data_IF_577835258334
#
_entry.id   IF_577835258334
#
_cell.length_a   1.000
_cell.length_b   1.000
_cell.length_c   1.000
_cell.angle_alpha   90.00
_cell.angle_beta   90.00
_cell.angle_gamma   90.00
#
_symmetry.space_group_name_H-M   'P 1'
#
loop_
_entity.id
_entity.type
_entity.pdbx_description
1 polymer ?
#
# COMPACT_ATOMS: atom_id res chain seq x y z
N UNK A 1 48.35 -56.20 34.48
CA UNK A 1 48.01 -56.18 32.99
C UNK A 1 46.45 -56.24 32.62
N UNK A 2 46.50 -55.41 31.66
CA UNK A 2 45.39 -56.27 30.68
C UNK A 2 44.39 -55.44 30.89
N UNK A 3 44.27 -53.70 30.80
CA UNK A 3 43.10 -52.89 30.15
C UNK A 3 42.36 -53.32 28.94
N UNK A 4 40.80 -53.18 29.07
CA UNK A 4 40.58 -53.25 27.65
C UNK A 4 38.51 -52.65 28.47
N UNK A 5 38.36 -51.34 28.75
CA UNK A 5 36.88 -51.31 28.56
C UNK A 5 36.53 -50.45 27.16
N UNK A 6 35.66 -50.68 26.25
CA UNK A 6 34.83 -50.53 25.50
C UNK A 6 33.35 -50.08 25.65
N UNK A 7 33.50 -48.83 26.00
CA UNK A 7 32.36 -47.86 25.83
C UNK A 7 32.60 -46.94 24.66
N UNK A 8 30.90 -47.53 24.03
CA UNK A 8 29.88 -46.77 22.76
C UNK A 8 29.70 -45.52 23.72
N UNK A 9 30.47 -45.05 23.06
CA UNK A 9 29.66 -42.77 23.26
C UNK A 9 28.90 -42.78 21.72
N UNK A 10 27.42 -42.59 22.25
CA UNK A 10 26.88 -42.18 21.09
C UNK A 10 27.00 -40.65 21.20
N UNK A 11 27.66 -40.42 20.22
CA UNK A 11 28.08 -38.71 20.24
C UNK A 11 26.82 -38.12 19.38
N UNK A 12 25.73 -37.74 20.43
CA UNK A 12 24.60 -36.18 20.35
C UNK A 12 25.53 -35.34 20.36
N UNK A 13 25.72 -34.76 19.03
CA UNK A 13 26.29 -33.49 18.65
C UNK A 13 24.61 -32.19 19.17
N UNK A 14 24.78 -32.07 20.46
CA UNK A 14 24.30 -30.88 20.64
C UNK A 14 24.55 -29.13 19.80
N UNK A 15 23.86 -29.09 19.03
CA UNK A 15 24.21 -27.99 18.20
C UNK A 15 23.54 -26.75 19.40
N UNK A 16 24.75 -26.49 20.14
CA UNK A 16 24.42 -25.03 20.79
C UNK A 16 24.16 -24.09 19.95
N UNK A 17 23.19 -23.76 19.13
CA UNK A 17 23.21 -22.34 18.38
C UNK A 17 22.71 -21.28 20.00
N UNK A 18 23.90 -20.89 20.39
CA UNK A 18 23.74 -19.49 21.01
C UNK A 18 23.79 -18.28 20.41
N UNK A 19 22.68 -18.02 19.93
CA UNK A 19 22.22 -16.76 18.74
C UNK A 19 23.12 -15.22 20.26
N UNK A 20 23.90 -15.17 19.95
CA UNK A 20 24.52 -13.28 20.49
C UNK A 20 23.85 -12.60 20.14
N UNK A 21 23.44 -11.98 21.10
CA UNK A 21 22.97 -10.56 21.01
C UNK A 21 23.21 -9.41 20.09
N UNK A 22 24.63 -10.13 20.04
CA UNK A 22 25.87 -8.82 19.27
C UNK A 22 25.37 -9.17 18.00
N UNK A 23 25.21 -9.98 17.14
CA UNK A 23 24.76 -10.36 15.79
C UNK A 23 23.90 -8.86 15.53
N UNK A 24 23.79 -8.20 13.92
CA UNK A 24 22.81 -7.37 13.42
C UNK A 24 21.15 -8.66 13.05
N UNK A 25 20.10 -7.90 13.35
CA UNK A 25 19.06 -8.40 13.06
C UNK A 25 19.10 -7.86 11.77
N UNK A 26 18.84 -9.26 11.07
CA UNK A 26 18.21 -8.86 9.45
C UNK A 26 17.12 -9.53 9.25
N UNK A 27 16.36 -9.64 7.69
CA UNK A 27 15.79 -10.25 7.47
C UNK A 27 15.52 -12.31 7.70
N UNK A 28 14.77 -13.05 8.25
CA UNK A 28 14.98 -14.49 7.80
C UNK A 28 14.90 -15.27 6.15
N UNK A 29 15.05 -16.13 6.12
CA UNK A 29 15.03 -17.09 4.74
C UNK A 29 13.59 -17.17 4.51
N UNK A 30 13.11 -17.56 5.85
CA UNK A 30 11.55 -18.13 5.47
C UNK A 30 10.84 -16.20 5.59
N UNK A 31 10.18 -16.26 4.23
CA UNK A 31 9.49 -14.94 4.06
C UNK A 31 8.23 -15.74 2.98
N UNK A 32 7.10 -14.55 2.56
CA UNK A 32 6.37 -14.45 1.71
C UNK A 32 6.80 -14.75 0.48
N UNK A 33 5.98 -15.04 -0.46
CA UNK A 33 6.23 -15.80 -1.94
C UNK A 33 6.71 -14.25 -2.62
N UNK A 34 5.97 -12.88 -1.98
CA UNK A 34 6.06 -11.59 -3.00
C UNK A 34 7.31 -10.95 -2.77
N UNK A 35 8.57 -11.92 -1.42
CA UNK A 35 8.99 -10.55 -0.69
C UNK A 35 10.75 -11.14 -1.71
N UNK A 36 11.27 -10.45 -1.99
CA UNK A 36 12.77 -10.34 -2.38
C UNK A 36 13.87 -9.95 -1.41
N UNK A 37 14.49 -10.88 -0.83
CA UNK A 37 15.76 -10.15 0.11
C UNK A 37 16.62 -9.50 -0.86
N UNK A 38 16.86 -7.92 -0.62
CA UNK A 38 18.18 -7.65 -0.88
C UNK A 38 19.43 -7.01 0.20
N UNK A 39 20.30 -6.77 -0.41
CA UNK A 39 21.20 -6.34 0.82
C UNK A 39 21.59 -7.65 1.53
N UNK A 40 21.96 -8.81 1.60
CA UNK A 40 22.49 -9.70 2.35
C UNK A 40 21.66 -9.61 3.59
N UNK A 41 19.91 -9.73 3.01
CA UNK A 41 19.03 -10.03 3.37
C UNK A 41 18.62 -9.21 5.24
N UNK A 42 19.16 -7.55 4.60
CA UNK A 42 19.04 -6.51 5.29
C UNK A 42 17.94 -5.41 4.76
N UNK A 43 17.65 -5.92 3.35
CA UNK A 43 16.35 -4.94 2.78
C UNK A 43 15.70 -6.25 2.37
N UNK A 44 13.87 -6.09 2.53
CA UNK A 44 13.16 -6.53 2.65
C UNK A 44 11.86 -5.99 1.39
N UNK A 45 11.87 -6.58 0.38
CA UNK A 45 11.14 -5.44 -1.00
C UNK A 45 9.92 -7.05 -0.99
N UNK A 46 8.46 -6.13 -1.04
CA UNK A 46 7.33 -6.39 -1.65
C UNK A 46 7.78 -6.26 -3.37
N UNK A 47 8.07 -7.27 -4.35
CA UNK A 47 8.43 -6.86 -5.66
C UNK A 47 7.13 -6.83 -6.60
N UNK A 48 5.95 -7.78 -5.83
CA UNK A 48 4.74 -8.18 -6.94
C UNK A 48 3.26 -7.73 -5.81
N UNK A 49 2.14 -7.97 -6.60
CA UNK A 49 0.80 -8.08 -5.50
C UNK A 49 0.90 -7.08 -4.15
N UNK A 50 -0.71 -7.66 -3.71
CA UNK A 50 -0.99 -7.57 -2.61
C UNK A 50 -0.21 -7.52 -1.19
N UNK A 51 0.16 -8.95 -0.88
CA UNK A 51 -0.22 -9.79 -0.35
C UNK A 51 1.24 -10.65 -0.45
N UNK A 52 1.08 -11.84 0.76
CA UNK A 52 2.30 -12.81 0.63
C UNK A 52 3.54 -12.26 0.93
N UNK A 53 3.43 -10.70 1.75
CA UNK A 53 4.91 -9.82 2.11
C UNK A 53 5.32 -10.52 3.66
N UNK A 54 4.68 -11.42 3.90
CA UNK A 54 5.02 -11.64 5.69
C UNK A 54 6.95 -11.65 5.83
N UNK A 55 7.54 -11.43 6.49
CA UNK A 55 9.19 -11.32 7.12
C UNK A 55 9.11 -11.48 8.68
N UNK A 56 10.25 -12.04 8.66
CA UNK A 56 10.43 -12.45 10.34
C UNK A 56 11.81 -11.77 10.52
N UNK A 57 12.44 -11.72 11.30
CA UNK A 57 14.07 -11.71 12.15
C UNK A 57 14.49 -12.77 11.88
N UNK A 58 15.78 -12.33 11.49
CA UNK A 58 16.59 -13.86 11.67
C UNK A 58 17.04 -14.53 12.82
N UNK A 59 16.44 -13.94 13.82
CA UNK A 59 17.06 -14.40 15.29
C UNK A 59 15.89 -14.05 16.39
N UNK A 60 15.59 -14.97 17.36
CA UNK A 60 14.95 -14.20 18.76
C UNK A 60 15.39 -12.98 18.80
N UNK A 61 14.22 -12.08 19.12
CA UNK A 61 14.52 -10.77 19.80
C UNK A 61 13.95 -10.60 21.27
N UNK A 62 14.89 -10.19 21.74
CA UNK A 62 14.95 -10.25 23.20
C UNK A 62 13.59 -8.71 24.09
N UNK A 63 13.28 -9.23 25.09
CA UNK A 63 12.45 -8.34 25.87
C UNK A 63 13.22 -6.60 26.07
N UNK A 64 12.83 -6.14 25.21
CA UNK A 64 13.08 -4.73 25.57
C UNK A 64 14.28 -4.20 24.53
N UNK A 65 14.49 -5.24 23.87
CA UNK A 65 15.57 -4.90 22.50
C UNK A 65 14.10 -4.60 21.35
N UNK A 66 14.84 -3.30 20.92
CA UNK A 66 14.29 -2.48 19.60
C UNK A 66 14.47 -3.13 18.47
N UNK A 67 13.32 -3.63 17.80
CA UNK A 67 14.10 -3.73 15.89
C UNK A 67 13.41 -2.58 15.55
N UNK A 68 14.49 -2.23 14.54
CA UNK A 68 14.72 -0.88 13.97
C UNK A 68 14.32 -1.08 12.62
N UNK A 69 13.30 -0.50 12.05
CA UNK A 69 13.28 -0.71 10.78
C UNK A 69 13.18 0.81 9.76
N UNK A 70 13.84 1.12 9.00
CA UNK A 70 13.72 2.38 8.11
C UNK A 70 13.09 1.40 6.34
N UNK A 71 11.78 2.49 6.64
CA UNK A 71 10.60 2.88 5.41
C UNK A 71 11.68 3.69 3.98
N UNK A 72 12.35 2.01 3.25
CA UNK A 72 12.97 2.27 2.38
C UNK A 72 12.59 2.75 1.32
N UNK A 73 11.10 2.30 0.67
CA UNK A 73 10.22 3.07 -0.32
C UNK A 73 8.84 2.50 0.17
N UNK A 74 7.86 3.88 -0.04
CA UNK A 74 6.26 4.24 -0.05
C UNK A 74 5.73 4.01 -1.63
N UNK A 75 4.99 3.31 -2.21
CA UNK A 75 3.60 3.41 -2.96
C UNK A 75 2.53 4.06 -2.85
N UNK A 76 2.05 5.13 -3.55
CA UNK A 76 1.18 5.81 -3.81
C UNK A 76 -0.32 5.10 -4.19
N UNK A 77 0.19 3.73 -5.02
CA UNK A 77 -0.96 2.78 -6.28
C UNK A 77 -1.32 2.03 -5.04
N UNK A 78 -0.33 1.53 -3.88
CA UNK A 78 -1.26 1.02 -2.96
C UNK A 78 -1.61 1.46 -1.43
N UNK A 79 -3.17 0.99 -1.34
CA UNK A 79 -3.60 1.94 0.61
C UNK A 79 -3.54 0.07 0.98
N UNK A 80 -3.45 0.92 2.36
CA UNK A 80 -3.27 -0.41 3.56
C UNK A 80 -2.09 -0.14 4.07
N UNK A 81 -2.02 -0.74 5.33
CA UNK A 81 -1.14 0.08 6.58
C UNK A 81 0.04 -1.55 6.92
N UNK A 82 1.18 -1.07 6.91
CA UNK A 82 2.23 -2.13 7.30
C UNK A 82 1.92 -2.39 8.14
N UNK A 83 2.25 -3.86 8.92
CA UNK A 83 1.77 -4.22 10.25
C UNK A 83 3.33 -5.24 10.76
N UNK A 84 3.06 -4.93 12.39
CA UNK A 84 4.19 -5.15 13.05
C UNK A 84 3.85 -6.07 14.14
N UNK A 85 4.26 -7.11 14.70
CA UNK A 85 4.28 -7.58 16.39
C UNK A 85 5.35 -8.51 16.10
N UNK A 86 5.31 -9.33 17.02
CA UNK A 86 5.91 -11.11 17.14
C UNK A 86 5.33 -12.01 16.94
N UNK A 87 6.03 -13.38 16.91
CA UNK A 87 5.66 -14.77 16.73
C UNK A 87 6.78 -15.48 17.66
N UNK A 88 5.97 -16.60 18.54
CA UNK A 88 6.59 -17.67 19.15
C UNK A 88 7.10 -18.59 17.98
N UNK A 89 6.63 -18.85 16.75
CA UNK A 89 7.13 -19.70 16.56
C UNK A 89 8.37 -19.33 15.52
N UNK A 90 9.07 -20.48 15.31
CA UNK A 90 10.43 -20.49 14.69
C UNK A 90 10.37 -19.76 13.18
N UNK A 91 10.93 -18.86 12.58
CA UNK A 91 10.23 -18.70 11.35
C UNK A 91 10.40 -19.93 10.28
N UNK A 92 11.56 -20.60 10.73
CA UNK A 92 11.48 -22.04 9.66
C UNK A 92 10.10 -22.80 9.21
N UNK A 93 9.65 -23.07 10.64
CA UNK A 93 8.42 -23.52 10.30
C UNK A 93 7.15 -23.18 9.56
N UNK A 94 7.39 -21.78 9.07
CA UNK A 94 6.03 -21.39 8.13
C UNK A 94 7.02 -21.31 6.66
N UNK A 95 8.14 -21.68 6.72
CA UNK A 95 8.87 -21.82 5.05
C UNK A 95 8.23 -22.76 4.06
N UNK A 96 7.42 -23.48 4.57
CA UNK A 96 6.45 -24.49 3.18
C UNK A 96 5.09 -24.03 3.54
N UNK A 97 4.51 -23.02 4.18
CA UNK A 97 3.13 -22.94 4.11
C UNK A 97 2.60 -21.44 4.99
N UNK A 98 3.71 -20.50 4.26
CA UNK A 98 3.46 -19.24 4.96
C UNK A 98 1.91 -18.46 4.04
N UNK A 99 1.31 -17.67 4.87
CA UNK A 99 0.11 -17.53 5.00
C UNK A 99 -0.19 -16.28 4.16
N UNK A 100 -1.03 -15.80 3.43
CA UNK A 100 -1.32 -14.52 2.78
C UNK A 100 -1.33 -13.33 3.40
N UNK A 101 -1.72 -13.42 4.67
CA UNK A 101 -1.71 -11.96 5.64
C UNK A 101 -1.10 -12.64 7.05
N UNK A 102 -0.47 -11.26 7.34
CA UNK A 102 -0.70 -11.90 8.98
C UNK A 102 -1.73 -11.84 9.85
N UNK A 103 -2.15 -10.67 9.32
CA UNK A 103 -3.62 -10.09 9.85
C UNK A 103 -4.77 -10.60 9.14
N UNK A 104 -5.74 -11.41 9.14
CA UNK A 104 -5.96 -12.49 10.40
C UNK A 104 -5.07 -13.80 10.20
N UNK A 105 -4.78 -14.55 9.25
CA UNK A 105 -4.49 -16.02 9.37
C UNK A 105 -3.35 -16.20 9.77
N UNK A 106 -2.13 -15.36 10.35
CA UNK A 106 -1.36 -15.96 11.65
C UNK A 106 -1.96 -15.12 13.30
N UNK A 107 -2.50 -14.26 13.25
CA UNK A 107 -3.18 -13.65 14.30
C UNK A 107 -4.30 -14.45 15.38
N UNK A 108 -4.90 -15.19 13.99
CA UNK A 108 -5.87 -16.40 14.24
C UNK A 108 -5.33 -17.67 15.10
N UNK A 109 -4.00 -17.48 14.72
CA UNK A 109 -3.26 -19.00 15.48
C UNK A 109 -2.57 -18.44 16.46
N UNK A 110 -2.67 -19.49 17.73
CA UNK A 110 -2.19 -19.15 18.89
C UNK A 110 -0.52 -18.76 18.85
N UNK A 111 0.15 -17.75 19.73
CA UNK A 111 1.54 -17.40 19.62
C UNK A 111 1.89 -15.97 18.35
N UNK A 112 1.00 -15.83 18.03
CA UNK A 112 1.79 -14.71 17.15
C UNK A 112 0.39 -13.17 17.40
N UNK A 113 0.85 -11.97 17.05
CA UNK A 113 0.42 -11.34 17.67
C UNK A 113 0.78 -9.82 16.38
N UNK A 114 -0.15 -9.56 15.84
CA UNK A 114 0.74 -8.27 15.29
C UNK A 114 -0.40 -7.25 14.95
N UNK A 115 -0.59 -5.61 14.49
CA UNK A 115 -1.64 -5.13 14.70
C UNK A 115 -0.69 -3.81 13.26
N UNK A 116 -2.12 -3.00 12.52
CA UNK A 116 -1.78 -2.32 11.29
C UNK A 116 -1.20 -1.14 12.37
N UNK A 117 0.03 -0.60 11.75
CA UNK A 117 0.78 0.42 12.08
C UNK A 117 -0.04 1.60 10.82
N UNK A 118 -0.98 2.66 11.52
CA UNK A 118 -1.59 3.19 10.62
C UNK A 118 -0.53 4.15 9.82
N UNK A 119 -1.60 4.24 8.17
CA UNK A 119 -0.68 4.87 7.37
C UNK A 119 -0.12 5.90 6.87
N UNK A 120 -0.24 6.86 8.18
CA UNK A 120 -0.07 8.27 8.56
C UNK A 120 1.40 8.33 8.74
N UNK A 121 2.30 7.09 9.66
CA UNK A 121 3.37 6.42 9.75
C UNK A 121 4.10 6.24 9.14
N UNK A 122 3.61 5.83 7.82
CA UNK A 122 4.72 5.21 6.47
C UNK A 122 5.00 6.49 5.75
N UNK A 123 5.79 7.15 6.26
CA UNK A 123 6.80 7.86 5.81
C UNK A 123 8.26 7.60 5.31
N UNK A 124 8.41 7.60 3.81
CA UNK A 124 9.42 7.18 2.96
C UNK A 124 10.65 8.21 4.23
N UNK A 125 11.69 7.21 4.31
CA UNK A 125 13.04 7.32 4.83
C UNK A 125 12.68 7.32 6.41
N UNK A 126 11.77 7.78 7.07
CA UNK A 126 11.91 7.47 8.42
C UNK A 126 12.06 5.70 9.40
N UNK A 127 12.42 6.15 10.27
CA UNK A 127 12.90 5.01 11.03
C UNK A 127 11.92 4.54 11.77
N UNK A 128 11.28 3.65 11.95
CA UNK A 128 10.55 2.95 12.92
C UNK A 128 11.21 2.64 13.83
N UNK A 129 10.44 2.19 15.10
CA UNK A 129 11.40 0.89 16.05
C UNK A 129 9.93 0.54 17.02
N UNK A 130 10.46 -0.35 17.34
CA UNK A 130 9.55 -1.05 18.26
C UNK A 130 9.78 -2.85 18.69
N UNK A 131 9.52 -2.59 20.13
CA UNK A 131 10.02 -4.11 21.09
C UNK A 131 8.43 -4.22 22.22
N UNK A 132 9.18 -5.23 22.29
CA UNK A 132 7.97 -5.97 23.43
C UNK A 132 8.80 -5.31 25.23
N UNK A 133 7.96 -5.26 25.78
CA UNK A 133 8.57 -5.15 27.33
C UNK A 133 8.36 -6.57 28.31
N UNK A 134 8.54 -6.60 29.45
CA UNK A 134 8.54 -7.67 30.11
C UNK A 134 6.80 -8.19 30.81
N UNK A 135 6.13 -7.14 30.97
CA UNK A 135 4.55 -7.62 30.38
C UNK A 135 3.31 -7.60 29.44
N UNK A 136 4.50 -8.19 28.42
CA UNK A 136 3.97 -8.56 26.85
C UNK A 136 2.97 -7.32 26.68
N UNK A 137 3.84 -6.31 27.00
CA UNK A 137 3.00 -4.63 25.91
C UNK A 137 4.25 -4.45 24.81
N UNK A 138 3.60 -4.07 23.60
CA UNK A 138 4.36 -3.84 22.50
C UNK A 138 4.22 -1.99 22.33
N UNK A 139 5.54 -1.79 22.73
CA UNK A 139 5.62 -0.12 22.31
C UNK A 139 6.26 0.34 20.68
N UNK A 140 5.82 1.51 20.38
CA UNK A 140 6.40 1.87 19.17
C UNK A 140 6.99 3.31 18.98
N UNK A 141 7.84 3.66 18.51
CA UNK A 141 8.05 5.26 17.39
C UNK A 141 8.81 5.34 16.46
N UNK A 142 8.88 6.42 16.28
CA UNK A 142 9.12 6.94 14.94
C UNK A 142 10.39 8.19 14.75
N UNK A 143 11.54 7.72 14.19
CA UNK A 143 12.47 8.84 14.03
C UNK A 143 12.80 8.93 15.79
N UNK A 144 13.44 8.09 16.38
CA UNK A 144 13.43 8.57 17.56
C UNK A 144 12.61 8.98 19.21
N UNK A 145 11.09 9.29 18.04
CA UNK A 145 9.95 9.65 19.18
C UNK A 145 9.35 8.63 19.47
N UNK A 146 9.23 8.25 21.04
CA UNK A 146 8.03 7.49 21.16
C UNK A 146 6.94 7.74 21.29
N UNK A 147 6.12 7.03 20.56
CA UNK A 147 4.59 7.27 20.33
C UNK A 147 3.29 6.90 21.36
N UNK A 148 4.08 5.36 21.93
CA UNK A 148 3.58 4.72 23.06
C UNK A 148 2.86 3.04 22.73
N UNK A 149 1.82 2.71 23.70
CA UNK A 149 1.65 1.29 23.52
C UNK A 149 0.95 1.10 22.00
N UNK A 150 1.46 0.27 21.42
CA UNK A 150 0.70 -0.39 19.94
C UNK A 150 0.04 -1.13 20.41
N UNK A 151 0.31 -2.67 20.59
CA UNK A 151 -0.17 -4.01 21.02
C UNK A 151 -0.27 -4.72 22.78
N UNK A 152 -0.78 -5.39 22.86
CA UNK A 152 -0.68 -6.20 24.32
C UNK A 152 -1.11 -7.77 24.30
N UNK A 153 -0.73 -8.15 25.58
CA UNK A 153 -0.70 -9.64 25.73
C UNK A 153 0.09 -10.51 24.88
N UNK A 154 1.53 -9.65 24.28
CA UNK A 154 2.05 -10.71 24.04
C UNK A 154 2.57 -12.25 25.37
N UNK A 155 2.87 -13.20 24.72
CA UNK A 155 3.56 -13.94 25.79
C UNK A 155 5.35 -13.79 25.91
N UNK A 156 6.03 -13.79 26.49
CA UNK A 156 7.31 -12.92 26.95
C UNK A 156 8.00 -14.31 27.00
N UNK A 157 7.09 -15.75 27.63
CA UNK A 157 7.98 -16.85 28.49
C UNK A 157 8.59 -17.89 27.17
N UNK A 158 8.50 -17.32 26.09
CA UNK A 158 9.24 -18.13 24.87
C UNK A 158 10.16 -16.91 24.08
N UNK A 159 10.81 -17.50 23.28
CA UNK A 159 11.63 -16.93 22.59
C UNK A 159 10.52 -16.36 21.42
N UNK A 160 11.00 -14.38 21.28
CA UNK A 160 10.20 -14.29 19.87
C UNK A 160 10.76 -13.45 18.73
N UNK A 161 10.53 -13.73 17.40
CA UNK A 161 10.98 -13.24 16.63
C UNK A 161 10.01 -11.95 15.92
N UNK A 162 10.78 -10.86 15.38
CA UNK A 162 9.85 -10.10 14.91
C UNK A 162 9.01 -10.81 13.57
N UNK A 163 7.91 -10.10 13.51
CA UNK A 163 6.48 -10.61 12.48
C UNK A 163 6.52 -9.42 11.56
N UNK A 164 6.83 -9.07 10.40
CA UNK A 164 6.51 -7.44 9.83
C UNK A 164 5.71 -8.31 8.54
N UNK A 165 4.76 -7.66 8.66
CA UNK A 165 3.93 -7.93 6.93
C UNK A 165 4.25 -6.41 6.23
N UNK A 166 4.71 -6.57 4.93
CA UNK A 166 4.95 -5.24 3.75
C UNK A 166 3.63 -5.14 3.06
N UNK A 167 2.86 -4.85 3.67
CA UNK A 167 1.25 -4.54 3.10
C UNK A 167 1.33 -3.18 2.72
N UNK A 168 0.51 -2.85 2.15
CA UNK A 168 -0.17 -1.51 1.96
C UNK A 168 0.41 -0.60 1.04
N UNK A 169 0.63 0.72 1.39
CA UNK A 169 1.89 1.40 1.08
C UNK A 169 2.83 1.11 0.92
N UNK A 170 3.35 0.81 2.19
CA UNK A 170 4.72 0.15 2.46
C UNK A 170 5.56 -0.83 1.20
N UNK A 171 5.85 -0.81 0.52
CA UNK A 171 7.04 -1.89 -0.64
C UNK A 171 8.20 -2.06 -0.30
N UNK A 172 9.25 -1.21 0.44
CA UNK A 172 10.28 -1.95 1.07
C UNK A 172 11.11 -1.82 2.44
N UNK A 173 11.27 -2.08 3.05
CA UNK A 173 12.02 -1.39 4.10
C UNK A 173 13.15 -2.41 4.76
N UNK A 174 14.15 -1.66 5.51
CA UNK A 174 15.39 -1.94 5.89
C UNK A 174 15.68 -2.16 7.32
N UNK A 175 16.45 -3.37 7.68
CA UNK A 175 16.60 -3.60 9.13
C UNK A 175 17.59 -2.69 9.41
N UNK A 176 17.76 -1.51 10.25
CA UNK A 176 19.07 -1.12 10.56
C UNK A 176 19.86 -1.19 11.76
N UNK A 177 20.27 -0.71 12.44
CA UNK A 177 21.42 -0.91 13.83
C UNK A 177 20.87 0.31 14.18
N UNK A 178 20.89 0.31 15.79
CA UNK A 178 21.41 1.67 16.19
C UNK A 178 21.95 2.39 16.53
N UNK A 179 23.18 1.38 16.20
CA UNK A 179 24.84 2.28 16.07
C UNK A 179 25.43 2.45 14.83
N UNK A 180 24.31 2.10 13.54
CA UNK A 180 24.55 2.55 12.55
C UNK A 180 23.52 4.03 12.29
N UNK A 181 22.54 4.20 12.99
CA UNK A 181 21.97 5.36 12.89
C UNK A 181 22.79 6.43 13.63
N UNK A 182 23.65 5.96 14.55
CA UNK A 182 24.57 6.86 15.63
C UNK A 182 25.47 7.61 14.71
N UNK A 183 26.10 7.12 13.97
CA UNK A 183 27.47 6.80 13.13
C UNK A 183 26.68 8.34 11.71
N UNK A 184 25.29 8.09 11.38
CA UNK A 184 24.79 9.14 10.14
C UNK A 184 24.25 10.01 10.66
N UNK A 185 23.84 10.05 12.06
CA UNK A 185 23.87 11.57 12.70
C UNK A 185 24.58 12.73 12.53
N UNK A 186 25.90 11.90 12.57
CA UNK A 186 26.81 12.81 12.67
C UNK A 186 27.33 13.73 11.59
N UNK A 187 26.72 13.18 10.38
CA UNK A 187 26.94 13.65 8.81
C UNK A 187 25.72 14.43 8.81
N UNK A 188 24.63 14.27 9.13
CA UNK A 188 23.73 14.70 8.98
C UNK A 188 23.76 16.41 9.68
N UNK A 189 23.58 16.33 10.85
CA UNK A 189 24.27 17.18 12.08
C UNK A 189 24.80 18.25 11.13
N UNK A 190 26.29 18.07 10.77
CA UNK A 190 27.55 18.41 9.51
C UNK A 190 26.99 19.26 8.67
N UNK A 191 26.50 18.80 7.96
CA UNK A 191 24.95 19.17 6.93
C UNK A 191 24.15 20.52 7.41
N UNK A 192 23.34 20.02 8.26
CA UNK A 192 22.29 20.85 8.50
C UNK A 192 22.59 22.29 9.16
N UNK A 193 24.09 21.74 10.17
CA UNK A 193 24.59 23.08 10.45
C UNK A 193 25.07 24.32 9.46
N UNK A 194 25.79 23.43 8.29
CA UNK A 194 26.01 24.47 7.29
C UNK A 194 25.30 25.05 6.52
N UNK A 195 24.13 24.56 6.31
CA UNK A 195 22.57 25.05 5.77
C UNK A 195 22.16 26.06 6.16
N UNK A 196 22.34 26.19 7.80
CA UNK A 196 22.05 27.05 8.92
C UNK A 196 22.61 27.97 8.91
N UNK A 197 23.97 28.30 8.54
CA UNK A 197 24.87 29.38 8.25
C UNK A 197 24.66 30.13 7.60
N UNK A 198 23.59 29.65 5.97
CA UNK A 198 23.95 30.44 4.92
C UNK A 198 22.21 31.10 5.05
N UNK A 199 21.34 30.46 6.17
CA UNK A 199 20.38 31.19 6.52
C UNK A 199 20.59 33.09 7.65
N UNK A 200 21.29 32.99 7.77
CA UNK A 200 21.65 34.13 8.82
C UNK A 200 22.35 35.28 7.79
N UNK A 201 22.09 35.32 6.47
CA UNK A 201 22.37 36.36 5.78
C UNK A 201 21.14 37.13 5.24
N UNK A 202 20.17 36.47 4.99
CA UNK A 202 19.42 37.77 4.66
C UNK A 202 18.51 38.63 5.91
N UNK A 203 18.79 39.53 5.69
CA UNK A 203 18.18 40.73 6.29
C UNK A 203 16.76 41.30 6.13
N UNK A 204 15.84 41.03 7.17
CA UNK A 204 14.07 41.47 6.25
C UNK A 204 14.48 43.02 6.37
N UNK A 205 13.94 43.70 5.29
CA UNK A 205 13.51 45.10 5.27
C UNK A 205 12.47 44.84 3.90
N UNK A 206 11.36 44.97 4.19
CA UNK A 206 10.05 45.95 3.61
C UNK A 206 9.57 44.59 2.21
N UNK A 207 7.98 44.30 2.86
CA UNK A 207 6.76 43.70 2.15
C UNK A 207 5.82 44.96 2.45
N UNK A 208 5.31 45.31 1.49
CA UNK A 208 4.46 46.55 1.15
C UNK A 208 2.94 45.77 1.27
N UNK A 209 1.99 45.33 2.20
CA UNK A 209 0.95 44.65 1.50
C UNK A 209 -0.06 45.80 0.67
N UNK A 210 -0.05 44.79 -0.49
CA UNK A 210 -1.34 45.92 -1.62
C UNK A 210 -2.93 45.36 -1.08
N UNK A 211 -3.96 46.26 -0.66
CA UNK A 211 -5.43 45.81 -0.63
C UNK A 211 -5.54 45.01 -2.54
N UNK A 212 -5.98 43.65 -2.22
CA UNK A 212 -6.79 42.56 -3.23
C UNK A 212 -8.38 43.38 -3.29
N UNK A 213 -8.54 44.29 -4.68
CA UNK A 213 -9.85 44.83 -5.17
C UNK A 213 -10.42 43.29 -5.13
N UNK A 214 -11.67 43.35 -4.56
CA UNK A 214 -12.78 42.83 -4.79
C UNK A 214 -13.53 42.68 -6.10
N UNK A 215 -14.10 41.30 -6.88
CA UNK A 215 -14.83 41.23 -8.03
C UNK A 215 -16.03 40.88 -8.02
N UNK A 216 -17.29 41.19 -8.25
CA UNK A 216 -18.42 40.93 -7.80
C UNK A 216 -18.63 39.43 -8.59
N UNK A 217 -19.52 38.86 -7.77
CA UNK A 217 -20.80 38.17 -8.34
C UNK A 217 -21.33 37.53 -9.45
N UNK A 218 -21.30 36.62 -10.13
CA UNK A 218 -21.87 35.68 -10.91
C UNK A 218 -22.66 34.36 -10.39
N UNK A 219 -24.09 34.89 -10.93
CA UNK A 219 -24.78 34.42 -10.25
C UNK A 219 -24.89 32.63 -10.68
N UNK A 220 -26.28 31.44 -9.97
CA UNK A 220 -26.19 30.23 -9.95
C UNK A 220 -26.52 30.09 -11.34
N UNK A 221 -25.48 29.00 -12.21
CA UNK A 221 -25.92 28.24 -13.01
C UNK A 221 -26.86 27.22 -12.56
N UNK A 222 -28.31 27.19 -13.33
CA UNK A 222 -29.09 25.77 -12.82
C UNK A 222 -28.22 24.55 -12.99
N UNK A 223 -28.82 24.11 -12.27
CA UNK A 223 -29.15 22.05 -11.67
C UNK A 223 -29.35 21.63 -13.23
N UNK A 224 -27.80 20.82 -13.53
CA UNK A 224 -27.97 20.38 -14.75
C UNK A 224 -27.78 18.67 -14.30
N UNK A 225 -28.81 17.94 -13.79
CA UNK A 225 -28.70 16.76 -13.67
C UNK A 225 -27.87 15.64 -15.69
N UNK A 226 -26.85 15.78 -15.48
CA UNK A 226 -26.44 14.81 -16.62
C UNK A 226 -26.05 13.90 -16.49
N UNK A 227 -26.79 13.09 -16.16
CA UNK A 227 -26.38 11.55 -15.43
C UNK A 227 -25.88 11.14 -17.36
N UNK A 228 -24.95 11.34 -17.69
CA UNK A 228 -24.22 11.33 -18.80
C UNK A 228 -24.29 9.22 -19.51
N UNK A 229 -24.76 9.10 -20.93
CA UNK A 229 -25.00 8.33 -21.48
C UNK A 229 -25.29 6.69 -21.19
N UNK A 230 -24.86 6.73 -19.86
CA UNK A 230 -24.25 5.10 -19.40
C UNK A 230 -26.35 4.68 -18.16
N UNK A 231 -26.49 3.21 -18.39
CA UNK A 231 -27.80 3.26 -18.09
C UNK A 231 -27.27 2.59 -16.36
N UNK A 232 -27.23 3.89 -15.76
CA UNK A 232 -27.24 3.81 -14.22
C UNK A 232 -28.91 3.28 -13.39
N UNK A 233 -28.27 2.27 -12.93
CA UNK A 233 -29.36 1.27 -11.66
C UNK A 233 -29.23 2.47 -10.31
N UNK A 234 -30.29 3.05 -9.66
CA UNK A 234 -30.19 3.69 -8.26
C UNK A 234 -29.45 2.95 -7.28
N UNK A 235 -28.77 2.91 -6.68
CA UNK A 235 -28.11 2.45 -5.68
C UNK A 235 -28.38 3.36 -3.84
N UNK A 236 -29.24 2.59 -2.91
CA UNK A 236 -29.09 3.46 -1.73
C UNK A 236 -27.78 2.98 -0.74
N UNK A 237 -27.38 3.58 0.38
CA UNK A 237 -26.72 3.32 1.34
C UNK A 237 -27.41 2.00 2.24
N UNK A 238 -26.24 1.31 2.63
CA UNK A 238 -26.76 0.40 3.86
C UNK A 238 -27.24 1.05 5.10
N UNK A 239 -28.60 0.60 5.35
CA UNK A 239 -29.21 1.01 6.62
C UNK A 239 -28.04 1.14 7.88
N UNK A 240 -27.06 0.42 7.75
CA UNK A 240 -26.05 0.86 9.08
C UNK A 240 -24.88 1.32 8.52
N UNK A 241 -24.79 2.73 9.50
CA UNK A 241 -24.34 4.08 9.57
C UNK A 241 -23.35 3.97 10.69
N UNK A 242 -22.10 4.74 10.77
CA UNK A 242 -21.55 5.11 12.11
C UNK A 242 -22.33 6.38 12.54
N UNK A 243 -22.49 6.65 13.73
CA UNK A 243 -23.25 7.00 14.75
C UNK A 243 -23.57 8.38 14.56
N UNK A 244 -23.06 9.12 13.57
CA UNK A 244 -22.77 10.11 13.54
C UNK A 244 -23.14 10.80 11.46
N UNK A 245 -23.26 9.65 10.92
CA UNK A 245 -23.99 9.64 9.40
C UNK A 245 -25.47 9.55 9.78
N UNK A 246 -26.43 10.46 8.89
CA UNK A 246 -27.44 10.85 9.10
C UNK A 246 -27.78 10.68 7.63
N UNK A 247 -29.05 9.93 7.44
CA UNK A 247 -29.47 10.02 5.64
C UNK A 247 -30.72 11.09 5.89
N UNK A 248 -31.10 11.26 4.41
CA UNK A 248 -31.71 12.48 3.96
C UNK A 248 -33.53 11.29 4.27
N UNK A 249 -34.15 12.60 4.87
CA UNK A 249 -35.93 11.92 5.07
C UNK A 249 -36.22 11.18 4.06
N UNK A 250 -35.79 11.31 3.02
CA UNK A 250 -36.88 10.87 1.72
C UNK A 250 -36.23 9.68 0.86
N UNK A 251 -34.99 9.89 1.48
CA UNK A 251 -33.97 7.98 0.46
C UNK A 251 -32.88 8.09 1.23
N UNK A 252 -32.34 7.01 1.58
CA UNK A 252 -30.98 6.40 2.14
C UNK A 252 -30.33 6.59 0.99
N UNK A 253 -30.47 6.82 -0.87
CA UNK A 253 -29.30 7.51 -1.11
C UNK A 253 -28.14 8.39 -0.93
N UNK A 254 -28.85 9.54 0.20
CA UNK A 254 -28.13 10.77 0.37
C UNK A 254 -27.55 10.71 1.94
N UNK A 255 -26.60 10.48 2.29
CA UNK A 255 -25.70 10.52 3.54
C UNK A 255 -25.12 12.16 3.84
N UNK A 256 -25.12 12.59 5.21
CA UNK A 256 -24.73 13.46 5.87
C UNK A 256 -24.68 13.57 7.05
N UNK A 257 -22.80 14.51 6.94
CA UNK A 257 -22.49 14.41 9.07
C UNK A 257 -23.34 15.19 9.72
N UNK A 258 -23.90 14.42 10.57
CA UNK A 258 -24.65 15.53 12.06
C UNK A 258 -24.21 16.26 12.27
N UNK A 259 -23.12 16.52 12.43
CA UNK A 259 -22.38 17.99 13.10
C UNK A 259 -20.76 18.19 12.58
N UNK A 260 -20.66 19.15 12.29
CA UNK A 260 -19.18 19.59 12.05
C UNK A 260 -17.78 19.12 12.66
N UNK A 261 -18.01 18.78 13.43
CA UNK A 261 -16.93 18.20 14.59
C UNK A 261 -17.15 16.64 14.89
N UNK A 262 -18.10 15.80 14.29
CA UNK A 262 -18.72 14.74 14.16
C UNK A 262 -17.71 13.78 13.19
N UNK A 263 -16.78 13.31 14.01
CA UNK A 263 -15.67 11.67 13.34
C UNK A 263 -16.93 10.58 13.38
N UNK A 264 -16.56 9.17 12.98
CA UNK A 264 -17.73 8.26 12.91
C UNK A 264 -18.78 8.37 11.71
N UNK A 265 -18.32 8.81 10.64
CA UNK A 265 -19.36 9.00 10.45
C UNK A 265 -19.27 8.06 8.82
N UNK A 266 -19.34 7.14 8.72
CA UNK A 266 -19.19 5.67 8.02
C UNK A 266 -20.64 5.26 7.50
N UNK A 267 -20.69 5.16 6.05
CA UNK A 267 -21.93 4.76 5.63
C UNK A 267 -21.35 3.81 4.32
N UNK A 268 -21.75 2.69 4.05
CA UNK A 268 -21.69 1.99 3.67
C UNK A 268 -22.54 1.51 2.34
N UNK A 269 -22.65 0.90 0.84
CA UNK A 269 -23.37 0.47 -0.03
C UNK A 269 -24.25 -0.49 0.60
N UNK A 270 -25.51 -0.30 -0.02
CA UNK A 270 -26.33 -1.45 0.34
C UNK A 270 -26.11 -2.90 -0.38
N UNK A 271 -25.30 -3.03 -1.11
CA UNK A 271 -24.77 -4.45 -1.81
C UNK A 271 -23.62 -4.56 -1.78
N UNK A 272 -23.04 -5.40 -2.37
CA UNK A 272 -21.34 -6.03 -2.72
C UNK A 272 -21.24 -5.59 -4.05
N UNK A 273 -20.64 -4.65 -4.85
CA UNK A 273 -19.92 -4.90 -6.57
C UNK A 273 -19.53 -5.86 -7.01
N UNK A 274 -19.92 -5.80 -8.55
CA UNK A 274 -19.59 -6.82 -9.44
C UNK A 274 -18.62 -6.50 -9.93
N UNK A 275 -17.34 -7.44 -10.31
CA UNK A 275 -16.21 -6.83 -10.79
C UNK A 275 -16.64 -6.07 -12.16
N UNK A 276 -15.89 -5.14 -12.51
CA UNK A 276 -16.10 -4.27 -13.68
C UNK A 276 -17.47 -3.30 -13.47
N UNK A 277 -18.27 -3.45 -12.52
CA UNK A 277 -19.69 -2.45 -12.63
C UNK A 277 -18.78 -1.33 -11.51
N UNK A 278 -19.08 -0.07 -12.42
CA UNK A 278 -19.15 1.11 -11.77
C UNK A 278 -19.74 1.72 -10.96
N UNK A 279 -19.43 2.34 -9.83
CA UNK A 279 -20.33 3.18 -8.52
C UNK A 279 -20.38 4.54 -8.97
N UNK A 280 -21.19 5.50 -8.58
CA UNK A 280 -21.13 6.76 -8.87
C UNK A 280 -21.33 7.47 -7.72
N UNK A 281 -20.78 8.53 -7.36
CA UNK A 281 -21.63 8.92 -5.86
C UNK A 281 -21.34 10.56 -6.44
N UNK A 282 -21.83 11.31 -6.01
CA UNK A 282 -22.04 12.84 -5.67
C UNK A 282 -21.73 13.59 -4.56
N UNK A 283 -21.01 14.33 -4.57
CA UNK A 283 -20.50 15.20 -3.48
C UNK A 283 -21.18 16.38 -3.82
N UNK A 284 -22.44 16.46 -2.32
CA UNK A 284 -23.62 17.79 -2.17
C UNK A 284 -23.43 18.33 -1.31
N UNK A 285 -21.67 18.34 -0.47
CA UNK A 285 -21.47 19.26 0.88
C UNK A 285 -20.18 19.16 1.05
N UNK A 286 -19.53 20.48 1.24
CA UNK A 286 -17.97 20.57 1.59
C UNK A 286 -17.90 21.37 2.73
N UNK A 287 -16.90 21.20 3.31
CA UNK A 287 -16.76 22.09 4.53
C UNK A 287 -15.09 22.25 4.67
N UNK A 288 -14.28 23.16 4.44
CA UNK A 288 -13.15 23.82 4.57
C UNK A 288 -12.55 23.65 5.33
N UNK A 289 -13.19 23.92 6.61
CA UNK A 289 -12.23 23.85 8.03
C UNK A 289 -11.78 22.22 8.61
N UNK A 290 -11.91 20.97 7.95
CA UNK A 290 -11.28 19.85 7.74
C UNK A 290 -10.58 19.85 6.60
N UNK A 291 -8.81 19.34 7.05
CA UNK A 291 -8.02 19.30 5.95
C UNK A 291 -7.93 18.35 5.13
N UNK A 292 -8.38 16.72 5.87
CA UNK A 292 -8.60 15.35 5.41
C UNK A 292 -9.91 15.74 4.46
N UNK A 293 -10.13 15.29 3.34
CA UNK A 293 -11.22 15.37 1.80
C UNK A 293 -11.55 13.77 2.53
N UNK A 294 -12.53 12.95 1.50
CA UNK A 294 -13.27 11.96 1.08
C UNK A 294 -12.37 10.84 1.92
N UNK A 295 -12.26 10.09 2.51
CA UNK A 295 -11.75 8.72 3.19
C UNK A 295 -13.28 7.50 2.41
N UNK A 296 -12.60 6.84 1.24
CA UNK A 296 -13.10 5.73 0.91
C UNK A 296 -12.27 4.11 1.00
N UNK A 297 -13.09 3.48 1.27
CA UNK A 297 -12.64 2.04 1.51
C UNK A 297 -13.72 0.57 1.12
N UNK A 298 -13.35 -0.48 0.50
CA UNK A 298 -13.72 -1.46 0.81
C UNK A 298 -13.14 -2.64 1.43
N UNK A 299 -14.83 -3.54 1.87
CA UNK A 299 -14.51 -4.67 2.75
C UNK A 299 -15.57 -5.62 2.46
N UNK A 300 -15.36 -7.02 3.15
CA UNK A 300 -16.00 -8.61 2.80
C UNK A 300 -16.76 -8.26 3.97
N UNK A 301 -16.47 -7.50 4.84
CA UNK A 301 -17.59 -7.86 6.15
C UNK A 301 -19.24 -7.16 5.50
N UNK A 302 -20.43 -8.10 5.89
CA UNK A 302 -21.51 -7.37 5.38
C UNK A 302 -21.83 -6.51 6.58
N UNK A 303 -22.20 -4.99 6.27
CA UNK A 303 -22.47 -4.06 6.95
C UNK A 303 -23.38 -4.17 7.95
N UNK A 304 -24.37 -5.65 7.83
CA UNK A 304 -25.57 -6.35 8.50
C UNK A 304 -24.93 -6.35 9.95
N UNK A 305 -23.69 -6.99 10.09
CA UNK A 305 -23.22 -7.67 10.79
C UNK A 305 -22.64 -6.76 11.93
N UNK A 306 -22.57 -5.32 11.55
CA UNK A 306 -22.02 -3.84 12.45
C UNK A 306 -23.05 -3.18 13.19
N UNK A 307 -24.00 -3.72 12.96
CA UNK A 307 -25.32 -3.23 13.44
C UNK A 307 -25.13 -2.73 14.84
N UNK A 308 -24.69 -3.70 15.66
CA UNK A 308 -24.52 -3.66 17.32
C UNK A 308 -23.21 -3.26 17.77
N UNK A 309 -22.36 -2.55 17.05
CA UNK A 309 -20.76 -1.93 17.11
C UNK A 309 -20.71 -0.63 16.56
N UNK A 310 -22.07 -0.21 16.05
CA UNK A 310 -22.00 1.26 15.57
C UNK A 310 -21.40 2.15 16.48
N UNK A 311 -22.00 2.29 17.61
CA UNK A 311 -21.33 3.34 18.95
C UNK A 311 -20.22 2.93 19.14
N UNK A 312 -20.02 1.90 18.30
CA UNK A 312 -17.80 1.76 19.32
C UNK A 312 -17.05 1.78 17.88
N UNK A 313 -17.54 2.07 16.68
CA UNK A 313 -17.04 2.38 15.59
C UNK A 313 -15.97 3.29 16.09
N UNK A 314 -14.52 3.21 15.75
CA UNK A 314 -13.32 3.93 15.65
C UNK A 314 -13.52 5.21 15.30
N UNK A 315 -12.68 6.44 15.71
CA UNK A 315 -12.68 7.87 15.06
C UNK A 315 -11.85 7.99 13.89
N UNK A 316 -10.35 6.95 13.90
CA UNK A 316 -9.92 6.71 13.07
C UNK A 316 -10.20 5.25 11.81
N UNK A 317 -10.97 5.31 10.90
CA UNK A 317 -11.27 4.27 9.91
C UNK A 317 -10.26 3.31 9.69
N UNK A 318 -9.21 3.72 9.92
CA UNK A 318 -7.91 2.58 9.41
C UNK A 318 -8.21 1.54 10.72
N UNK A 319 -8.13 2.17 11.70
CA UNK A 319 -8.46 1.01 12.83
C UNK A 319 -9.53 0.09 12.90
N UNK A 320 -10.47 -0.31 11.54
CA UNK A 320 -11.09 -1.09 10.84
C UNK A 320 -10.25 -2.51 10.46
N UNK A 321 -8.64 -1.89 9.91
CA UNK A 321 -7.97 -3.18 9.49
C UNK A 321 -7.50 -4.14 10.60
N UNK A 322 -7.76 -3.76 11.67
CA UNK A 322 -7.20 -4.70 12.61
C UNK A 322 -8.41 -5.94 12.77
N UNK A 323 -9.64 -5.73 12.36
CA UNK A 323 -10.86 -6.77 12.30
C UNK A 323 -10.24 -7.57 11.88
N UNK A 324 -11.83 -9.32 11.73
CA UNK A 324 -10.80 -10.36 10.81
C UNK A 324 -11.58 -10.38 9.60
N UNK A 325 -12.29 -9.59 8.81
CA UNK A 325 -12.55 -8.94 7.63
C UNK A 325 -11.95 -8.72 7.05
N UNK A 326 -11.88 -8.72 5.39
CA UNK A 326 -11.22 -7.85 4.39
C UNK A 326 -11.54 -6.23 4.51
N UNK A 327 -10.65 -5.41 5.26
CA UNK A 327 -10.74 -4.38 5.13
C UNK A 327 -9.67 -3.28 4.13
N UNK A 328 -9.81 -2.56 3.43
CA UNK A 328 -8.96 -1.76 2.71
C UNK A 328 -9.25 -0.27 2.76
N UNK A 329 -8.71 1.24 2.58
CA UNK A 329 -8.92 2.33 3.15
C UNK A 329 -8.14 2.93 2.25
N UNK A 330 -8.75 3.90 1.72
CA UNK A 330 -7.60 5.17 0.88
C UNK A 330 -8.23 6.45 1.42
N UNK A 331 -7.35 7.18 2.39
CA UNK A 331 -8.05 8.86 2.52
C UNK A 331 -7.40 9.20 1.68
N UNK A 332 -7.90 10.85 1.45
CA UNK A 332 -7.74 11.84 0.72
C UNK A 332 -7.86 11.07 -1.01
N UNK A 333 -9.10 10.83 -1.25
CA UNK A 333 -9.77 9.64 -2.61
C UNK A 333 -9.69 11.07 -3.23
N UNK A 334 -9.92 12.36 -3.23
CA UNK A 334 -10.32 13.48 -4.20
C UNK A 334 -9.24 14.81 -3.34
N UNK A 335 -8.51 15.49 -4.38
CA UNK A 335 -7.57 16.69 -3.71
C UNK A 335 -8.30 17.50 -3.07
N UNK A 336 -9.35 18.34 -4.13
CA UNK A 336 -10.11 19.10 -3.84
C UNK A 336 -11.14 19.19 -4.11
N UNK A 337 -11.98 18.53 -3.08
CA UNK A 337 -13.75 18.23 -3.54
C UNK A 337 -14.01 19.66 -3.36
N UNK A 338 -15.30 19.23 -4.27
CA UNK A 338 -16.26 20.34 -5.13
C UNK A 338 -17.59 19.61 -4.60
N UNK A 339 -18.30 20.71 -3.89
CA UNK A 339 -20.15 20.63 -4.14
C UNK A 339 -20.12 20.18 -5.66
N UNK A 340 -20.81 19.44 -6.29
CA UNK A 340 -21.23 18.64 -7.76
C UNK A 340 -20.22 17.95 -8.37
N UNK A 341 -19.32 17.94 -7.56
CA UNK A 341 -18.53 16.92 -8.21
C UNK A 341 -18.92 15.27 -7.99
N UNK A 342 -18.69 14.34 -9.27
CA UNK A 342 -18.84 12.91 -9.27
C UNK A 342 -18.13 12.16 -9.26
N UNK A 343 -17.84 11.45 -8.79
CA UNK A 343 -16.64 10.24 -8.57
C UNK A 343 -17.21 9.24 -8.91
N UNK A 344 -16.84 8.19 -9.74
CA UNK A 344 -16.85 7.15 -9.52
C UNK A 344 -15.78 5.94 -10.16
N UNK A 345 -16.17 5.33 -9.13
CA UNK A 345 -15.44 3.79 -8.86
C UNK A 345 -15.76 2.51 -9.35
N UNK A 346 -14.73 1.67 -9.08
CA UNK A 346 -14.81 0.21 -10.32
C UNK A 346 -13.79 -0.57 -9.67
N UNK A 347 -13.61 -1.28 -9.78
CA UNK A 347 -13.06 -2.76 -9.37
C UNK A 347 -12.69 -3.58 -10.60
N UNK A 348 -11.74 -3.57 -11.11
CA UNK A 348 -11.03 -4.20 -12.68
C UNK A 348 -11.13 -5.87 -11.74
N UNK A 349 -11.02 -6.39 -13.16
CA UNK A 349 -10.40 -7.86 -13.23
C UNK A 349 -9.33 -8.58 -12.73
N UNK A 350 -8.30 -7.67 -12.28
CA UNK A 350 -7.20 -7.64 -11.68
C UNK A 350 -6.86 -7.08 -10.30
N UNK A 351 -7.85 -6.88 -9.50
CA UNK A 351 -8.25 -6.38 -8.51
C UNK A 351 -7.89 -4.62 -8.18
N UNK A 352 -7.20 -3.71 -9.21
CA UNK A 352 -7.14 -2.74 -9.47
C UNK A 352 -8.66 -1.92 -9.09
N UNK A 353 -8.68 -0.87 -7.93
CA UNK A 353 -9.48 0.04 -7.88
C UNK A 353 -9.44 1.44 -8.35
N UNK A 354 -10.23 2.12 -9.21
CA UNK A 354 -10.18 2.67 -10.25
C UNK A 354 -10.97 4.15 -9.55
N UNK A 355 -10.42 5.12 -9.77
CA UNK A 355 -11.12 6.54 -9.28
C UNK A 355 -11.40 7.09 -10.53
N UNK A 356 -12.68 8.03 -11.12
CA UNK A 356 -12.37 9.36 -11.86
C UNK A 356 -13.18 10.40 -11.15
N UNK A 357 -12.74 11.46 -11.39
CA UNK A 357 -13.57 12.60 -10.87
C UNK A 357 -14.06 13.36 -12.33
N UNK A 358 -15.45 13.46 -12.29
CA UNK A 358 -16.27 14.45 -12.82
C UNK A 358 -15.78 13.82 -14.61
N UNK A 359 -15.78 12.25 -14.64
CA UNK A 359 -15.45 11.47 -15.78
C UNK A 359 -13.88 11.92 -16.35
N UNK A 360 -13.51 12.46 -15.86
CA UNK A 360 -11.81 12.29 -16.54
C UNK A 360 -11.75 10.88 -16.73
N UNK A 361 -10.18 10.79 -16.98
CA UNK A 361 -9.18 9.60 -16.62
C UNK A 361 -9.85 8.39 -15.69
N UNK A 362 -9.85 7.11 -15.58
CA UNK A 362 -9.57 6.18 -14.35
C UNK A 362 -8.56 6.52 -13.88
N UNK A 363 -7.98 6.53 -12.60
CA UNK A 363 -6.54 6.11 -12.03
C UNK A 363 -6.61 5.38 -11.08
N UNK A 364 -5.93 4.53 -10.79
CA UNK A 364 -5.57 3.65 -9.88
C UNK A 364 -5.13 3.97 -8.54
N UNK A 365 -6.27 3.77 -7.56
CA UNK A 365 -6.18 4.35 -6.13
C UNK A 365 -5.36 3.34 -5.65
N UNK A 366 -5.93 2.23 -5.30
CA UNK A 366 -5.21 0.92 -4.27
C UNK A 366 -5.76 0.26 -5.05
N UNK A 367 -5.16 -1.45 -4.73
CA UNK A 367 -5.11 -2.76 -4.97
C UNK A 367 -6.29 -3.33 -4.17
N UNK A 368 -6.70 -4.24 -4.51
CA UNK A 368 -7.56 -5.70 -3.70
C UNK A 368 -7.14 -6.92 -4.18
N UNK A 369 -7.94 -7.95 -3.57
CA UNK A 369 -8.26 -9.25 -4.07
C UNK A 369 -9.25 -9.49 -4.76
N UNK A 370 -9.14 -9.67 -5.95
CA UNK A 370 -9.65 -9.64 -7.29
C UNK A 370 -10.32 -10.59 -6.93
N UNK A 371 -10.37 -11.79 -5.84
CA UNK A 371 -11.43 -13.01 -5.88
C UNK A 371 -11.93 -12.28 -5.05
N UNK A 372 -12.27 -11.47 -4.34
CA UNK A 372 -13.12 -11.10 -2.87
C UNK A 372 -14.44 -10.36 -3.52
N UNK A 373 -15.34 -10.52 -3.01
CA UNK A 373 -16.54 -9.08 -2.90
C UNK A 373 -16.57 -8.29 -2.06
N UNK A 374 -16.98 -7.07 -1.95
CA UNK A 374 -16.38 -6.06 -1.63
C UNK A 374 -18.13 -5.51 -1.48
N UNK A 375 -18.50 -4.54 -0.16
CA UNK A 375 -19.15 -3.53 0.22
C UNK A 375 -18.32 -2.68 -0.30
N UNK A 376 -18.83 -1.13 -0.66
CA UNK A 376 -17.98 -0.19 -0.69
C UNK A 376 -18.28 0.39 0.42
N UNK A 377 -17.41 1.44 1.34
CA UNK A 377 -17.89 2.47 2.04
C UNK A 377 -17.03 3.90 2.27
N UNK A 378 -17.50 4.85 3.08
CA UNK A 378 -16.86 5.91 2.91
C UNK A 378 -16.94 6.83 4.17
N UNK A 379 -16.04 7.53 4.47
CA UNK A 379 -16.12 8.33 5.79
C UNK A 379 -16.68 9.65 5.67
N UNK A 380 -17.45 10.24 5.79
CA UNK A 380 -17.80 11.68 6.03
C UNK A 380 -17.41 12.70 6.50
N UNK A 381 -16.46 12.20 7.49
CA UNK A 381 -15.84 12.93 9.04
C UNK A 381 -15.05 14.10 8.04
N UNK A 382 -14.56 13.81 6.69
CA UNK A 382 -13.75 14.85 6.49
C UNK A 382 -14.23 16.39 5.80
N UNK A 383 -14.09 16.93 4.93
CA UNK A 383 -14.28 18.06 4.36
C UNK A 383 -15.71 17.32 3.63
N UNK A 384 -15.32 16.66 3.15
CA UNK A 384 -16.67 16.26 2.33
C UNK A 384 -17.89 15.79 3.84
N UNK A 385 -18.58 16.61 3.76
CA UNK A 385 -19.92 16.52 4.78
C UNK A 385 -20.93 15.90 4.09
N UNK A 386 -21.76 15.74 3.14
CA UNK A 386 -22.63 15.24 2.38
C UNK A 386 -22.75 14.29 0.65
N UNK A 387 -22.95 12.85 0.75
CA UNK A 387 -22.36 12.72 -0.20
C UNK A 387 -23.92 11.75 -0.62
N UNK A 388 -24.06 11.90 -1.89
CA UNK A 388 -25.01 11.20 -2.85
C UNK A 388 -24.52 9.72 -3.45
N UNK A 389 -25.07 8.45 -3.02
CA UNK A 389 -25.03 7.28 -3.73
C UNK A 389 -26.43 7.50 -4.83
N UNK A 390 -25.54 7.44 -6.12
CA UNK A 390 -26.30 7.93 -7.66
C UNK A 390 -26.96 6.49 -7.86
N UNK A 391 -25.80 6.07 -7.74
CA UNK A 391 -26.00 4.00 -8.62
C UNK A 391 -24.81 3.27 -8.71
N UNK A 392 -25.35 2.45 -9.72
CA UNK A 392 -24.25 1.76 -10.07
C UNK A 392 -24.65 1.08 -11.91
N UNK A 393 -23.59 0.85 -13.04
CA UNK A 393 -23.62 0.95 -14.40
C UNK A 393 -22.46 -0.41 -14.49
N UNK A 394 -23.12 -1.48 -15.62
CA UNK A 394 -22.62 -2.80 -15.43
C UNK A 394 -21.99 -2.04 -17.52
N UNK A 395 -21.73 -1.20 -17.61
CA UNK A 395 -21.38 -0.22 -18.73
C UNK A 395 -19.46 -0.12 -18.34
N UNK A 396 -18.85 -1.44 -18.36
CA UNK A 396 -17.41 -1.10 -17.75
C UNK A 396 -16.58 -0.05 -18.10
N UNK A 397 -15.30 0.64 -17.51
CA UNK A 397 -14.44 1.47 -18.09
C UNK A 397 -13.77 0.66 -19.01
N UNK A 398 -14.27 1.36 -20.73
CA UNK A 398 -13.58 1.51 -21.64
C UNK A 398 -12.37 1.17 -21.80
N UNK A 399 -11.82 0.14 -22.80
CA UNK A 399 -10.69 -0.36 -22.81
C UNK A 399 -9.51 0.56 -23.03
N UNK A 400 -8.51 0.88 -22.48
CA UNK A 400 -7.25 1.51 -23.01
C UNK A 400 -6.96 1.82 -24.69
N UNK A 401 -7.50 2.81 -25.29
CA UNK A 401 -7.08 3.15 -26.42
C UNK A 401 -6.49 4.62 -25.95
N UNK A 402 -4.61 3.97 -25.85
CA UNK A 402 -3.65 4.88 -26.18
C UNK A 402 -3.61 6.26 -27.43
N UNK A 403 -4.50 5.63 -28.47
CA UNK A 403 -4.15 6.38 -29.78
C UNK A 403 -4.96 7.25 -30.24
N UNK A 404 -5.79 8.61 -29.48
CA UNK A 404 -6.32 9.34 -30.54
C UNK A 404 -5.88 10.82 -29.62
N UNK A 405 -4.54 11.29 -29.64
CA UNK A 405 -4.43 12.67 -29.71
C UNK A 405 -2.92 12.86 -30.29
N UNK A 406 -2.59 12.76 -31.57
CA UNK A 406 -1.77 14.01 -31.97
C UNK A 406 -2.08 13.54 -33.60
N UNK A 407 -3.12 14.30 -34.57
CA UNK A 407 -3.00 14.58 -35.51
C UNK A 407 -3.45 15.88 -36.09
N UNK A 408 -2.45 16.87 -35.66
CA UNK A 408 -2.01 18.32 -36.17
C UNK A 408 -0.98 18.94 -35.52
N UNK A 409 0.22 19.33 -35.55
CA UNK A 409 0.69 19.68 -37.24
C UNK A 409 2.28 19.73 -37.33
N UNK A 410 2.73 19.10 -38.91
CA UNK A 410 4.26 18.66 -39.21
C UNK A 410 4.68 20.17 -39.78
N UNK A 411 5.89 20.54 -38.93
CA UNK A 411 6.86 20.88 -39.51
C UNK A 411 8.17 20.84 -38.95
N UNK A 412 9.58 20.45 -39.99
CA UNK A 412 10.73 19.95 -39.83
C UNK A 412 11.98 20.68 -38.82
N UNK A 413 12.94 20.32 -38.26
CA UNK A 413 14.22 20.47 -38.12
C UNK A 413 14.94 19.48 -37.90
N UNK A 414 16.25 19.41 -38.10
CA UNK A 414 17.31 18.27 -37.77
C UNK A 414 18.34 19.49 -37.87
N UNK A 415 19.52 18.72 -37.71
CA UNK A 415 20.42 17.79 -36.28
C UNK A 415 21.51 18.66 -35.77
N UNK A 416 21.00 18.59 -34.14
CA UNK A 416 22.70 18.45 -34.18
C UNK A 416 23.53 17.51 -32.98
N UNK A 417 24.05 16.46 -33.51
CA UNK A 417 24.98 15.50 -32.66
C UNK A 417 25.87 15.49 -31.52
N UNK A 418 25.73 14.98 -30.62
CA UNK A 418 26.61 14.60 -29.60
C UNK A 418 26.33 13.25 -28.78
N UNK A 419 27.17 12.63 -29.25
CA UNK A 419 27.38 10.97 -28.78
C UNK A 419 27.08 10.69 -27.41
N UNK A 420 25.63 10.01 -27.48
CA UNK A 420 25.36 9.54 -26.18
C UNK A 420 25.71 7.75 -26.53
N UNK A 421 26.25 7.17 -25.35
CA UNK A 421 26.13 5.48 -25.67
C UNK A 421 24.48 5.24 -25.67
N UNK A 422 23.95 5.11 -26.71
CA UNK A 422 22.53 4.26 -26.94
C UNK A 422 22.90 3.21 -26.30
N UNK A 423 22.15 3.03 -25.09
CA UNK A 423 21.93 1.70 -25.08
C UNK A 423 21.10 0.83 -25.88
N UNK A 424 21.14 -0.18 -26.67
CA UNK A 424 20.96 -1.02 -27.66
C UNK A 424 19.76 -1.72 -27.72
N UNK A 425 18.61 -1.01 -27.75
CA UNK A 425 17.33 -1.47 -27.04
C UNK A 425 16.80 -1.64 -28.07
N UNK A 426 17.36 -2.08 -29.57
CA UNK A 426 16.78 -3.06 -31.02
C UNK A 426 16.86 -4.62 -30.30
N UNK A 427 16.05 -5.22 -31.19
CA UNK A 427 15.38 -6.55 -30.59
C UNK A 427 17.23 -7.47 -31.43
N UNK A 428 17.64 -7.83 -30.82
CA UNK A 428 18.82 -8.67 -31.19
C UNK A 428 18.58 -9.65 -32.24
N UNK A 429 17.47 -9.78 -32.75
CA UNK A 429 17.23 -10.59 -33.69
C UNK A 429 16.97 -10.32 -35.03
N UNK A 430 15.95 -9.30 -34.88
CA UNK A 430 15.60 -8.25 -36.59
C UNK A 430 15.98 -7.35 -36.53
N UNK A 431 16.89 -6.87 -35.33
CA UNK A 431 17.57 -5.46 -35.56
C UNK A 431 16.33 -4.16 -36.02
N UNK A 432 15.05 -4.36 -35.95
CA UNK A 432 14.25 -3.49 -36.47
C UNK A 432 13.29 -3.21 -35.55
N UNK A 433 12.65 -3.90 -34.64
CA UNK A 433 11.74 -3.71 -33.47
C UNK A 433 12.43 -3.40 -32.43
N UNK A 434 11.81 -2.75 -31.25
CA UNK A 434 12.68 -2.48 -29.83
C UNK A 434 12.29 -3.63 -29.05
N UNK A 435 13.64 -4.47 -27.99
CA UNK A 435 13.51 -4.96 -27.00
C UNK A 435 11.87 -4.31 -26.35
N UNK A 436 11.43 -5.81 -26.47
CA UNK A 436 9.37 -5.53 -25.85
C UNK A 436 9.18 -7.00 -25.26
N UNK A 437 10.00 -7.87 -25.30
CA UNK A 437 9.72 -9.04 -24.68
C UNK A 437 10.68 -9.36 -23.51
N UNK A 438 10.12 -10.21 -22.45
CA UNK A 438 10.80 -11.15 -21.77
C UNK A 438 10.63 -12.12 -21.60
N UNK A 439 11.27 -13.36 -21.32
CA UNK A 439 11.30 -14.98 -21.12
C UNK A 439 10.71 -15.37 -19.83
N UNK A 440 9.68 -16.09 -19.30
CA UNK A 440 8.98 -15.73 -18.15
C UNK A 440 9.46 -16.80 -17.04
N UNK A 441 10.60 -17.78 -17.63
CA UNK A 441 11.59 -19.09 -16.93
C UNK A 441 13.10 -17.93 -16.28
N UNK A 442 13.54 -17.39 -16.78
CA UNK A 442 14.92 -16.20 -16.91
C UNK A 442 14.42 -14.89 -16.64
N UNK A 443 13.47 -14.09 -17.19
CA UNK A 443 13.69 -12.78 -17.06
C UNK A 443 14.61 -12.07 -18.12
N UNK A 444 15.28 -12.79 -19.12
CA UNK A 444 15.99 -12.07 -20.02
C UNK A 444 15.00 -11.14 -20.78
N UNK A 445 15.71 -10.08 -21.26
CA UNK A 445 14.60 -9.09 -22.77
C UNK A 445 15.88 -8.93 -23.63
N UNK A 446 15.76 -9.26 -24.35
CA UNK A 446 16.26 -8.92 -25.66
C UNK A 446 15.85 -9.26 -27.10
N UNK A 447 14.41 -9.36 -27.18
CA UNK A 447 14.04 -9.81 -28.37
C UNK A 447 12.13 -8.53 -28.05
N UNK A 448 12.28 -8.43 -29.43
CA UNK A 448 10.56 -7.97 -29.55
C UNK A 448 10.17 -8.95 -29.51
N UNK A 449 8.92 -8.54 -29.37
CA UNK A 449 7.49 -9.42 -28.74
C UNK A 449 7.68 -10.28 -30.29
N UNK A 450 7.51 -10.05 -31.41
CA UNK A 450 7.38 -11.24 -32.57
C UNK A 450 8.45 -12.14 -32.72
N UNK A 451 9.81 -11.76 -32.44
CA UNK A 451 10.81 -12.42 -32.50
C UNK A 451 11.19 -13.66 -31.20
N UNK A 452 10.56 -13.08 -29.86
CA UNK A 452 10.08 -13.77 -28.88
C UNK A 452 9.20 -14.92 -29.06
N UNK A 453 8.22 -14.37 -29.11
CA UNK A 453 7.24 -15.14 -29.82
C UNK A 453 7.44 -16.77 -30.91
N UNK A 454 8.61 -15.90 -32.14
CA UNK A 454 9.26 -17.19 -33.17
C UNK A 454 9.85 -17.58 -32.35
N UNK A 455 10.54 -17.49 -31.68
CA UNK A 455 11.55 -18.04 -30.44
C UNK A 455 11.08 -19.54 -30.01
N UNK A 456 9.85 -19.15 -29.04
CA UNK A 456 9.23 -19.89 -28.22
C UNK A 456 8.45 -20.88 -29.30
N UNK A 457 7.96 -20.44 -30.50
CA UNK A 457 7.22 -21.83 -31.10
C UNK A 457 8.17 -21.96 -32.06
N UNK A 458 9.99 -22.52 -31.66
CA UNK A 458 10.73 -23.50 -32.42
C UNK A 458 10.48 -25.01 -31.82
N UNK A 459 12.03 -25.30 -32.63
CA UNK A 459 11.95 -27.01 -32.15
C UNK A 459 12.46 -26.92 -30.62
N UNK A 460 13.48 -26.06 -30.49
CA UNK A 460 14.14 -26.29 -29.05
C UNK A 460 14.10 -25.03 -28.63
N UNK A 461 12.59 -24.09 -27.72
CA UNK A 461 12.77 -23.05 -27.18
C UNK A 461 13.74 -22.38 -25.84
N UNK A 462 15.09 -22.10 -26.41
CA UNK A 462 16.10 -21.44 -25.40
C UNK A 462 16.23 -19.97 -25.23
N UNK A 463 16.57 -19.36 -24.01
CA UNK A 463 16.57 -18.00 -23.81
C UNK A 463 18.16 -18.21 -24.90
N UNK A 464 18.47 -17.28 -25.71
CA UNK A 464 19.95 -16.67 -26.46
C UNK A 464 20.82 -16.33 -25.23
N UNK A 465 20.62 -15.40 -24.21
CA UNK A 465 21.30 -15.17 -23.25
C UNK A 465 21.71 -16.37 -22.54
N UNK A 466 21.13 -17.45 -21.86
CA UNK A 466 21.49 -18.23 -20.85
C UNK A 466 21.22 -19.69 -21.32
N UNK A 467 20.58 -19.83 -22.24
CA UNK A 467 20.33 -20.92 -22.97
C UNK A 467 18.90 -21.85 -22.20
N UNK A 468 18.46 -21.23 -21.47
CA UNK A 468 17.52 -21.90 -20.33
C UNK A 468 16.07 -21.80 -21.51
N UNK A 469 15.50 -23.00 -21.38
CA UNK A 469 13.67 -23.72 -21.89
C UNK A 469 13.17 -22.45 -21.34
N UNK A 470 12.67 -21.62 -22.49
CA UNK A 470 11.24 -20.42 -22.60
C UNK A 470 10.24 -21.15 -22.21
N UNK A 471 9.54 -21.00 -21.08
CA UNK A 471 8.47 -21.33 -20.54
C UNK A 471 7.65 -20.51 -21.13
N UNK A 472 7.35 -19.41 -21.39
CA UNK A 472 6.40 -18.06 -22.13
C UNK A 472 7.01 -16.64 -22.31
N UNK A 473 6.67 -16.24 -23.13
CA UNK A 473 6.99 -14.67 -23.84
C UNK A 473 5.94 -13.86 -23.33
N UNK A 474 6.38 -13.02 -22.73
CA UNK A 474 5.64 -12.07 -21.80
C UNK A 474 5.99 -10.52 -22.87
N UNK A 475 5.11 -9.81 -23.06
CA UNK A 475 5.34 -8.10 -23.61
C UNK A 475 5.58 -6.95 -22.74
N UNK A 476 6.89 -6.59 -22.88
CA UNK A 476 7.04 -5.75 -22.02
C UNK A 476 6.68 -4.36 -22.29
N UNK A 477 6.10 -3.43 -21.23
CA UNK A 477 6.27 -2.40 -22.31
C UNK A 477 6.98 -1.51 -21.72
N UNK A 478 8.43 -0.48 -21.96
CA UNK A 478 9.09 0.59 -21.16
C UNK A 478 8.47 2.29 -21.20
N UNK A 479 8.04 2.36 -19.83
CA UNK A 479 7.73 3.79 -19.50
C UNK A 479 8.60 4.88 -19.75
#
# INVERSE_FOLDING_TARGET
MGNTNATSASTQGRINNSFSSNQPVVFHHAHGENIRLEQNSAVARRIESFCKAIVFSSRPIQVNEKVMIKLTEISNSWSGALRLGFTAHDPVTFQSNMPKYACPDLTNRPGNWAKALGERYAIEGSVLHYFVNSAGEVFFGIDGEDKGMFLSGVDTSAPLWALIDIYGNTTAIEMVDQVRLLNNHSDHVRSTERSLADLRQLRLTDITLQPVEETELASPVRSRTTYFSDNWVPMDFHRVAGPNAKFSESSMSIAARATLNAARALVFSARRLETNEKCLVEIQGTDNTHMDSLTFGLTTCDPATLQQWTSSFPEDPECLMDRPEYWVIKKNVVTSPATGDELSFVINGEGGVLCSVNNKSYEAIMYVDATQKFFMFFDIAGCVTRLKLVGTSKEGPVPFSADEELLATSAPMQPDSARNHEEDTDCKICFENPIESAFCNCGHSMTCHDCGVKLFKSRDPQCPMCRQPIVNVIRIFRA
#
